data_IF_673652237148
#
_entry.id   IF_673652237148
#
_cell.length_a   1.000
_cell.length_b   1.000
_cell.length_c   1.000
_cell.angle_alpha   90.00
_cell.angle_beta   90.00
_cell.angle_gamma   90.00
#
_symmetry.space_group_name_H-M   'P 1'
#
loop_
_entity.id
_entity.type
_entity.pdbx_description
1 polymer ?
#
# COMPACT_ATOMS: atom_id res chain seq x y z
N UNK A 1 -51.30 30.54 -59.36
CA UNK A 1 -50.65 29.23 -60.49
C UNK A 1 -48.95 28.83 -59.48
N UNK A 2 -49.09 27.60 -59.83
CA UNK A 2 -48.14 26.53 -58.74
C UNK A 2 -47.27 27.09 -58.50
N UNK A 3 -46.60 26.63 -57.00
CA UNK A 3 -45.78 25.44 -56.48
C UNK A 3 -45.61 25.21 -54.90
N UNK A 4 -45.69 23.92 -54.46
CA UNK A 4 -45.34 23.42 -53.40
C UNK A 4 -43.80 23.24 -53.29
N UNK A 5 -43.46 23.30 -52.22
CA UNK A 5 -42.18 22.39 -51.25
C UNK A 5 -41.94 23.02 -50.25
N UNK A 6 -42.27 22.44 -49.00
CA UNK A 6 -41.84 21.11 -47.72
C UNK A 6 -40.92 21.97 -46.84
N UNK A 7 -41.15 20.87 -45.83
CA UNK A 7 -40.32 21.05 -44.49
C UNK A 7 -38.79 20.96 -44.56
N UNK A 8 -38.50 21.38 -43.16
CA UNK A 8 -37.34 20.73 -42.60
C UNK A 8 -35.67 21.40 -42.25
N UNK A 9 -35.77 21.77 -41.08
CA UNK A 9 -34.18 22.04 -40.55
C UNK A 9 -34.03 22.75 -38.79
N UNK A 10 -33.83 21.84 -37.91
CA UNK A 10 -33.47 21.72 -36.96
C UNK A 10 -32.62 22.79 -36.79
N UNK A 11 -32.84 23.53 -35.54
CA UNK A 11 -31.63 24.44 -35.10
C UNK A 11 -31.19 23.42 -33.48
N UNK A 12 -29.77 22.90 -33.93
CA UNK A 12 -29.10 22.36 -32.67
C UNK A 12 -27.79 23.36 -32.39
N UNK A 13 -28.03 24.05 -31.42
CA UNK A 13 -26.69 24.87 -30.57
C UNK A 13 -26.69 24.73 -30.11
N UNK A 14 -25.41 23.43 -29.77
CA UNK A 14 -23.74 23.69 -28.65
C UNK A 14 -24.47 22.94 -27.32
N UNK A 15 -23.74 22.01 -27.27
CA UNK A 15 -23.77 21.09 -25.90
C UNK A 15 -22.30 20.86 -26.26
N UNK A 16 -20.84 21.49 -26.54
CA UNK A 16 -19.98 21.81 -26.38
C UNK A 16 -18.59 22.30 -25.65
N UNK A 17 -19.30 23.01 -24.42
CA UNK A 17 -18.75 24.01 -23.80
C UNK A 17 -18.31 23.00 -22.07
N UNK A 18 -18.69 21.92 -21.90
CA UNK A 18 -18.77 21.35 -20.65
C UNK A 18 -17.35 20.10 -20.45
N UNK A 19 -16.83 19.95 -21.57
CA UNK A 19 -15.82 18.77 -21.70
C UNK A 19 -14.63 19.43 -21.75
N UNK A 20 -14.25 20.53 -21.85
CA UNK A 20 -12.93 21.20 -21.92
C UNK A 20 -12.37 21.60 -20.58
N UNK A 21 -13.35 22.00 -19.34
CA UNK A 21 -12.68 22.74 -18.13
C UNK A 21 -12.44 20.93 -17.50
N UNK A 22 -13.11 19.92 -17.90
CA UNK A 22 -12.43 18.79 -16.80
C UNK A 22 -11.10 18.32 -17.26
N UNK A 23 -10.87 18.09 -18.43
CA UNK A 23 -9.80 18.16 -18.99
C UNK A 23 -8.22 19.02 -18.92
N UNK A 24 -8.95 19.87 -18.75
CA UNK A 24 -7.77 21.40 -17.97
C UNK A 24 -7.05 21.24 -16.70
N UNK A 25 -8.64 20.39 -15.95
CA UNK A 25 -8.70 20.21 -14.64
C UNK A 25 -8.15 19.26 -14.13
N UNK A 26 -8.01 18.48 -14.67
CA UNK A 26 -6.78 17.03 -14.89
C UNK A 26 -5.58 17.22 -15.26
N UNK A 27 -5.08 17.53 -16.26
CA UNK A 27 -3.93 17.98 -16.89
C UNK A 27 -3.24 18.91 -15.95
N UNK A 28 -3.71 20.10 -15.16
CA UNK A 28 -3.14 21.04 -14.31
C UNK A 28 -2.34 20.22 -12.90
N UNK A 29 -3.86 19.29 -12.48
CA UNK A 29 -3.40 18.38 -11.27
C UNK A 29 -2.59 17.24 -11.43
N UNK A 30 -2.43 16.63 -13.14
CA UNK A 30 -0.99 16.30 -13.51
C UNK A 30 0.27 16.82 -13.22
N UNK A 31 0.02 18.03 -13.99
CA UNK A 31 1.44 19.04 -14.06
C UNK A 31 2.33 19.61 -12.69
N UNK A 32 0.68 19.37 -11.58
CA UNK A 32 1.29 19.69 -10.40
C UNK A 32 2.12 18.52 -9.00
N UNK A 33 1.48 17.44 -10.05
CA UNK A 33 1.73 16.46 -8.98
C UNK A 33 3.66 16.01 -9.93
N UNK A 34 3.84 15.97 -10.80
CA UNK A 34 4.86 15.88 -11.69
C UNK A 34 6.23 16.64 -10.72
N UNK A 35 5.86 17.88 -10.95
CA UNK A 35 6.34 19.11 -10.13
C UNK A 35 6.75 18.58 -8.18
N UNK A 36 6.01 18.02 -7.78
CA UNK A 36 6.38 17.31 -6.02
C UNK A 36 6.66 15.97 -5.62
N UNK A 37 7.51 15.72 -6.91
CA UNK A 37 7.85 14.38 -6.17
C UNK A 37 9.19 14.27 -7.69
N UNK A 38 9.67 15.35 -7.27
CA UNK A 38 11.04 15.27 -8.25
C UNK A 38 10.93 14.93 -9.64
N UNK A 39 9.67 15.18 -10.31
CA UNK A 39 9.29 14.55 -11.92
C UNK A 39 9.17 12.88 -11.32
N UNK A 40 9.53 12.09 -10.63
CA UNK A 40 8.84 11.27 -10.16
C UNK A 40 7.22 11.06 -10.45
N UNK A 41 6.52 9.83 -11.20
CA UNK A 41 5.17 9.72 -10.76
C UNK A 41 4.54 8.92 -11.17
N UNK A 42 3.58 8.48 -11.05
CA UNK A 42 2.78 6.78 -11.72
C UNK A 42 2.50 6.59 -13.29
N UNK A 43 3.21 5.92 -13.78
CA UNK A 43 3.25 5.64 -15.52
C UNK A 43 2.04 4.34 -15.49
N UNK A 44 1.29 3.52 -14.07
CA UNK A 44 0.96 2.69 -14.66
C UNK A 44 -0.25 3.41 -13.84
N UNK A 45 -1.41 2.60 -13.54
CA UNK A 45 -3.00 2.68 -13.28
C UNK A 45 -3.18 1.08 -12.33
N UNK A 46 -3.58 1.76 -10.89
CA UNK A 46 -4.81 0.12 -10.50
C UNK A 46 -5.47 -0.81 -11.64
N UNK A 47 -5.31 -2.07 -11.57
CA UNK A 47 -6.13 -2.53 -12.19
C UNK A 47 -7.45 -3.01 -11.27
N UNK A 48 -8.65 -2.65 -11.36
CA UNK A 48 -9.80 -3.02 -10.73
C UNK A 48 -10.88 -4.10 -11.12
N UNK A 49 -10.87 -4.56 -9.96
CA UNK A 49 -11.61 -5.88 -10.04
C UNK A 49 -12.95 -5.97 -8.63
N UNK A 50 -13.93 -7.10 -8.65
CA UNK A 50 -14.07 -7.40 -7.23
C UNK A 50 -13.43 -8.31 -6.45
N UNK A 51 -13.93 -7.83 -5.10
CA UNK A 51 -12.78 -8.44 -3.78
C UNK A 51 -13.69 -10.28 -3.75
N UNK A 52 -13.06 -10.61 -5.02
CA UNK A 52 -13.69 -12.09 -5.07
C UNK A 52 -13.18 -12.63 -6.20
N UNK A 53 -12.68 -14.23 -6.73
CA UNK A 53 -11.74 -14.54 -7.58
C UNK A 53 -10.83 -14.33 -7.29
N UNK A 54 -9.88 -13.57 -8.72
CA UNK A 54 -8.78 -13.50 -9.03
C UNK A 54 -8.24 -12.14 -8.31
N UNK A 55 -6.85 -12.21 -8.39
CA UNK A 55 -6.21 -10.70 -7.46
C UNK A 55 -6.52 -9.89 -8.28
N UNK A 56 -7.18 -8.65 -7.77
CA UNK A 56 -7.27 -7.28 -8.47
C UNK A 56 -7.27 -6.52 -7.57
N UNK A 57 -6.68 -5.23 -7.54
CA UNK A 57 -7.14 -4.06 -6.78
C UNK A 57 -8.42 -3.36 -6.47
N UNK A 58 -9.07 -3.50 -5.49
CA UNK A 58 -10.01 -3.14 -4.87
C UNK A 58 -10.25 -2.47 -3.83
N UNK A 59 -11.15 -1.98 -3.31
CA UNK A 59 -11.96 -0.89 -1.85
C UNK A 59 -13.34 -0.91 -1.77
N UNK A 60 -12.96 -1.99 -1.04
CA UNK A 60 -14.03 -2.87 -0.41
C UNK A 60 -14.82 -1.74 0.91
N UNK A 61 -14.92 -0.28 0.83
CA UNK A 61 -15.41 0.93 1.53
C UNK A 61 -14.57 1.62 2.24
N UNK A 62 -13.36 1.57 2.50
CA UNK A 62 -12.58 2.50 3.13
C UNK A 62 -12.80 3.99 1.83
N UNK A 63 -12.84 4.67 3.29
CA UNK A 63 -12.50 6.32 2.92
C UNK A 63 -12.10 7.37 3.30
N UNK A 64 -10.71 7.66 3.15
CA UNK A 64 -9.40 8.04 3.75
C UNK A 64 -10.11 9.78 4.31
N UNK A 65 -10.53 10.24 3.44
CA UNK A 65 -11.43 11.23 4.55
C UNK A 65 -11.96 10.95 5.69
N UNK A 66 -12.41 9.95 6.19
CA UNK A 66 -12.76 9.73 7.71
C UNK A 66 -11.71 9.44 8.62
N UNK A 67 -10.77 8.75 7.87
CA UNK A 67 -9.43 8.23 8.82
C UNK A 67 -8.97 9.25 9.55
N UNK A 68 -8.77 8.83 10.67
CA UNK A 68 -7.77 10.14 11.56
C UNK A 68 -6.65 9.19 12.52
N UNK A 69 -6.45 8.18 12.04
CA UNK A 69 -5.39 7.18 12.68
C UNK A 69 -5.01 6.05 11.82
N UNK A 70 -3.87 5.77 11.65
CA UNK A 70 -3.18 4.96 10.46
C UNK A 70 -2.08 3.92 11.57
N UNK A 71 -2.86 2.69 11.87
CA UNK A 71 -1.83 1.65 12.66
C UNK A 71 -1.31 0.68 11.20
N UNK A 72 0.29 0.96 11.06
CA UNK A 72 1.40 0.46 9.87
C UNK A 72 1.62 -0.93 10.94
N UNK A 73 1.25 -1.92 10.26
CA UNK A 73 2.09 -3.24 10.37
C UNK A 73 2.72 -3.92 9.11
N UNK A 74 4.16 -4.17 9.05
CA UNK A 74 4.87 -4.29 7.70
C UNK A 74 6.47 -4.82 8.29
N UNK A 75 7.24 -4.84 7.28
CA UNK A 75 8.24 -4.59 6.98
C UNK A 75 9.45 -3.49 6.91
N UNK A 76 10.63 -3.28 5.88
CA UNK A 76 11.64 -2.28 6.10
C UNK A 76 10.90 -1.93 5.11
N UNK A 77 9.86 -1.84 4.28
CA UNK A 77 9.37 -0.79 3.26
C UNK A 77 8.26 -0.05 4.15
N UNK A 78 7.62 -0.28 5.36
CA UNK A 78 6.74 0.54 5.84
C UNK A 78 7.37 0.61 7.29
N UNK A 79 8.39 0.41 8.03
CA UNK A 79 9.66 0.55 8.44
C UNK A 79 9.90 2.59 8.96
N UNK A 80 9.58 3.24 9.34
CA UNK A 80 9.86 4.24 10.51
C UNK A 80 10.97 4.92 10.75
N UNK A 81 11.34 3.73 11.14
CA UNK A 81 12.54 3.65 12.16
C UNK A 81 12.24 3.93 13.74
N UNK A 82 10.75 3.36 13.86
CA UNK A 82 10.37 2.43 15.40
C UNK A 82 9.30 2.08 15.43
N UNK A 83 9.40 1.09 16.23
CA UNK A 83 8.67 -0.08 16.26
C UNK A 83 7.47 -0.21 17.35
N UNK A 84 6.49 0.94 18.09
CA UNK A 84 6.33 0.70 19.26
C UNK A 84 5.21 1.85 19.15
N UNK A 85 4.86 1.89 17.83
CA UNK A 85 3.69 3.26 17.27
C UNK A 85 4.18 4.57 17.52
N UNK A 86 4.96 4.90 18.09
CA UNK A 86 5.04 6.43 18.87
C UNK A 86 6.18 6.98 17.43
N UNK A 87 6.04 8.59 18.25
CA UNK A 87 6.42 9.65 17.16
C UNK A 87 7.23 9.55 16.27
N UNK A 88 7.46 8.74 15.56
CA UNK A 88 8.98 8.50 14.42
C UNK A 88 9.52 10.30 14.14
N UNK A 89 11.31 9.66 13.85
CA UNK A 89 12.20 10.59 13.72
C UNK A 89 11.94 11.49 12.56
N UNK A 90 12.63 12.21 12.33
CA UNK A 90 12.55 13.52 10.79
C UNK A 90 12.96 12.31 10.06
N UNK A 91 12.58 12.37 9.00
CA UNK A 91 12.73 11.46 8.00
C UNK A 91 14.05 11.85 7.04
N UNK A 92 15.06 12.41 7.44
CA UNK A 92 16.38 13.01 6.87
C UNK A 92 17.62 12.24 7.09
N UNK A 93 17.98 11.74 5.97
CA UNK A 93 19.38 11.28 5.69
C UNK A 93 20.67 12.36 6.52
N UNK A 94 21.45 11.86 7.23
CA UNK A 94 22.51 12.28 8.01
C UNK A 94 23.68 11.59 8.50
N UNK A 95 24.52 12.08 7.18
CA UNK A 95 25.69 11.19 7.12
C UNK A 95 26.82 11.26 7.80
N UNK A 96 27.44 10.12 7.87
CA UNK A 96 27.50 9.23 7.27
C UNK A 96 26.54 8.12 6.91
N UNK A 97 25.84 8.38 8.04
CA UNK A 97 24.36 7.28 8.09
C UNK A 97 23.50 7.30 6.39
N UNK A 98 22.90 6.25 6.16
CA UNK A 98 22.02 6.50 4.64
C UNK A 98 20.76 5.65 5.19
N UNK A 99 20.39 5.59 6.34
CA UNK A 99 18.98 5.31 6.60
C UNK A 99 18.53 6.92 7.12
N UNK A 100 17.51 7.13 5.96
CA UNK A 100 16.92 8.33 6.83
C UNK A 100 15.98 8.62 8.33
N UNK A 101 16.61 8.76 8.97
CA UNK A 101 15.73 8.58 10.84
C UNK A 101 15.25 6.84 11.18
N UNK A 102 15.74 6.23 10.56
CA UNK A 102 16.32 4.38 10.68
C UNK A 102 15.16 3.90 9.74
N UNK A 103 14.76 4.84 8.72
CA UNK A 103 13.63 3.92 7.55
C UNK A 103 15.06 3.38 6.57
N UNK A 104 14.66 2.28 5.91
CA UNK A 104 15.21 1.66 4.77
C UNK A 104 15.19 2.45 3.91
N UNK A 105 15.54 3.77 3.51
CA UNK A 105 15.05 4.43 2.35
C UNK A 105 15.42 6.09 2.49
N UNK A 106 15.94 6.80 1.70
CA UNK A 106 16.30 8.46 1.81
C UNK A 106 15.54 9.09 2.24
N UNK A 107 14.01 8.87 2.62
CA UNK A 107 12.98 9.49 3.51
C UNK A 107 11.73 8.86 3.89
N UNK A 108 10.75 9.41 3.64
CA UNK A 108 9.73 8.91 4.21
C UNK A 108 9.15 7.76 2.95
N UNK A 109 8.81 6.36 4.18
CA UNK A 109 7.96 5.31 3.59
C UNK A 109 6.47 5.59 2.78
N UNK A 110 5.91 4.74 2.44
CA UNK A 110 4.86 4.73 1.57
C UNK A 110 3.46 5.07 2.57
N UNK A 111 3.62 5.07 3.59
CA UNK A 111 2.17 5.09 4.81
C UNK A 111 2.80 6.45 5.37
N UNK A 112 3.87 6.80 6.01
CA UNK A 112 3.94 8.33 6.58
C UNK A 112 3.32 9.03 5.25
N UNK A 113 3.59 9.16 3.85
CA UNK A 113 2.96 9.47 2.92
C UNK A 113 1.39 9.76 2.76
N UNK A 114 0.80 8.92 3.27
CA UNK A 114 -0.57 8.69 3.10
C UNK A 114 -1.22 9.27 4.40
N UNK A 115 -0.63 9.01 5.25
CA UNK A 115 -0.50 10.15 6.65
C UNK A 115 -0.59 11.21 6.52
N UNK A 116 0.00 11.78 6.40
CA UNK A 116 0.28 13.21 5.74
C UNK A 116 -0.59 13.80 5.02
N UNK A 117 -0.53 13.50 3.48
CA UNK A 117 -1.81 13.66 2.92
C UNK A 117 -3.15 14.10 3.35
N UNK A 118 -3.48 12.87 4.19
CA UNK A 118 -4.92 13.12 5.18
C UNK A 118 -4.80 13.86 6.56
N UNK A 119 -3.66 14.04 7.15
CA UNK A 119 -3.66 14.35 8.35
C UNK A 119 -3.85 13.65 9.64
N UNK A 120 -3.53 12.42 9.35
CA UNK A 120 -3.80 11.45 10.21
C UNK A 120 -2.49 11.31 11.26
N UNK A 121 -2.87 10.84 12.33
CA UNK A 121 -1.65 10.19 13.12
C UNK A 121 -1.44 9.14 12.34
N UNK A 122 0.33 8.50 12.29
CA UNK A 122 0.87 7.41 12.01
C UNK A 122 1.50 6.46 13.87
N UNK A 123 0.79 5.32 13.71
CA UNK A 123 1.14 4.52 14.70
C UNK A 123 1.88 3.27 14.27
N UNK A 124 3.28 3.44 14.23
CA UNK A 124 3.82 2.28 13.10
C UNK A 124 4.78 1.26 14.25
N UNK A 125 4.22 0.04 13.72
CA UNK A 125 4.86 -1.54 14.12
C UNK A 125 5.61 -2.28 13.37
N UNK A 126 5.53 -1.62 12.32
CA UNK A 126 6.18 -2.42 11.11
C UNK A 126 7.93 -2.45 11.77
N UNK A 127 8.89 -3.34 11.43
CA UNK A 127 10.06 -3.89 11.31
C UNK A 127 10.96 -4.28 10.56
N UNK A 128 11.65 -3.76 10.01
CA UNK A 128 12.99 -4.01 9.11
C UNK A 128 13.24 -5.63 9.27
N UNK A 129 12.99 -6.14 7.75
CA UNK A 129 13.25 -7.86 7.58
C UNK A 129 12.37 -8.40 8.81
N UNK A 130 11.23 -7.98 8.81
CA UNK A 130 9.73 -8.95 9.75
C UNK A 130 9.33 -10.01 8.59
N UNK A 131 9.00 -10.77 8.92
CA UNK A 131 8.62 -11.77 8.21
C UNK A 131 6.77 -11.94 8.48
N UNK A 132 6.16 -12.84 8.15
CA UNK A 132 4.52 -13.49 8.57
C UNK A 132 4.68 -13.63 10.45
N UNK A 133 5.57 -14.85 10.26
CA UNK A 133 5.92 -15.53 11.73
C UNK A 133 6.98 -16.28 11.49
N UNK A 134 8.00 -16.21 12.58
CA UNK A 134 8.93 -16.97 13.02
C UNK A 134 9.42 -18.39 12.64
N UNK A 135 8.09 -18.68 12.98
CA UNK A 135 8.05 -20.32 13.02
C UNK A 135 7.91 -21.17 12.09
N UNK A 136 7.62 -20.33 10.96
CA UNK A 136 7.83 -20.64 9.65
C UNK A 136 8.80 -20.66 9.18
N UNK A 137 9.63 -19.67 9.33
CA UNK A 137 11.17 -19.11 8.25
C UNK A 137 12.51 -19.58 9.74
N UNK A 138 12.61 -20.99 9.74
CA UNK A 138 14.03 -20.77 10.43
C UNK A 138 15.58 -20.46 10.27
N UNK A 139 15.20 -19.99 8.68
CA UNK A 139 16.74 -18.86 8.27
C UNK A 139 16.17 -17.74 8.04
N UNK A 140 15.45 -17.14 8.69
CA UNK A 140 14.82 -15.55 9.04
C UNK A 140 16.18 -14.74 9.88
N UNK A 141 17.30 -14.12 9.56
CA UNK A 141 18.27 -13.08 9.89
C UNK A 141 17.52 -12.37 11.09
N UNK A 142 17.18 -11.44 10.90
CA UNK A 142 15.76 -10.53 11.53
C UNK A 142 14.70 -11.41 12.81
N UNK A 143 15.00 -10.93 13.79
CA UNK A 143 13.95 -11.61 15.00
C UNK A 143 12.63 -10.56 14.85
N UNK A 144 11.97 -10.72 13.96
CA UNK A 144 10.91 -9.60 13.97
C UNK A 144 9.62 -10.72 12.91
N UNK A 145 8.64 -10.64 13.61
CA UNK A 145 7.84 -10.89 12.85
C UNK A 145 5.99 -10.07 13.16
N UNK A 146 5.19 -10.11 12.11
CA UNK A 146 4.07 -9.80 12.12
C UNK A 146 2.99 -10.42 13.47
N UNK A 147 3.22 -11.15 14.03
CA UNK A 147 2.69 -11.42 15.72
C UNK A 147 2.98 -11.40 16.96
N UNK A 148 4.81 -10.82 16.29
CA UNK A 148 5.30 -10.30 17.65
C UNK A 148 4.52 -8.32 17.52
N UNK A 149 4.58 -8.30 16.21
CA UNK A 149 4.33 -6.44 16.50
C UNK A 149 2.76 -6.70 16.38
N UNK A 150 2.07 -7.09 16.26
CA UNK A 150 0.19 -7.13 16.75
C UNK A 150 0.63 -7.54 18.21
N UNK A 151 1.21 -8.29 18.78
CA UNK A 151 1.38 -8.40 20.25
C UNK A 151 1.41 -7.51 21.08
N UNK A 152 2.25 -6.73 20.51
CA UNK A 152 2.80 -5.64 20.79
C UNK A 152 2.19 -4.11 20.88
N UNK A 153 0.96 -3.65 19.79
CA UNK A 153 0.06 -3.11 19.76
C UNK A 153 -0.80 -3.35 20.70
N UNK A 154 -1.17 -4.93 20.85
CA UNK A 154 -2.16 -5.16 21.90
C UNK A 154 -1.91 -5.01 23.53
N UNK A 155 -0.54 -5.23 24.03
CA UNK A 155 -0.25 -5.33 25.65
C UNK A 155 -0.38 -3.69 25.69
N UNK A 156 -0.43 -2.59 24.33
CA UNK A 156 -0.08 -1.11 24.85
C UNK A 156 -1.93 -0.87 25.25
N UNK A 157 -2.84 -1.42 25.11
CA UNK A 157 -4.21 -1.34 25.37
C UNK A 157 -4.92 -0.14 24.92
N UNK A 158 -4.44 0.36 23.80
CA UNK A 158 -4.92 1.50 22.89
C UNK A 158 -6.44 1.30 22.89
N UNK A 159 -6.91 3.08 23.06
CA UNK A 159 -8.39 3.21 22.65
C UNK A 159 -8.58 3.99 21.79
N UNK A 160 -8.35 3.13 20.40
CA UNK A 160 -8.66 3.50 18.97
C UNK A 160 -10.06 3.65 18.83
N UNK A 161 -10.69 4.83 18.07
CA UNK A 161 -12.08 4.79 17.60
C UNK A 161 -12.09 3.79 16.09
N UNK A 162 -12.92 2.65 15.81
CA UNK A 162 -12.70 1.44 15.50
C UNK A 162 -13.31 2.96 13.79
N UNK A 163 -14.04 3.01 13.82
CA UNK A 163 -14.63 4.20 13.03
C UNK A 163 -13.60 4.83 12.05
N UNK A 164 -12.73 5.57 12.95
CA UNK A 164 -11.91 6.57 12.24
C UNK A 164 -10.27 5.85 12.23
N UNK A 165 -10.33 4.93 12.52
CA UNK A 165 -9.00 3.71 12.71
C UNK A 165 -8.87 2.84 11.13
N UNK A 166 -7.59 3.39 10.42
CA UNK A 166 -7.38 2.34 9.45
C UNK A 166 -6.09 1.30 9.89
N UNK A 167 -6.13 0.29 9.98
CA UNK A 167 -5.27 -0.63 9.91
C UNK A 167 -4.26 -1.19 8.50
N UNK A 168 -2.90 -0.83 8.50
CA UNK A 168 -2.42 -1.65 7.11
C UNK A 168 -1.47 -2.47 7.28
N UNK A 169 -1.51 -3.58 6.51
CA UNK A 169 -0.82 -4.97 6.59
C UNK A 169 0.10 -4.93 5.65
N UNK A 170 1.49 -5.25 5.27
CA UNK A 170 2.19 -5.01 4.27
C UNK A 170 3.60 -6.00 4.55
N UNK A 171 3.40 -7.32 4.47
CA UNK A 171 4.15 -8.46 4.50
C UNK A 171 4.49 -9.11 3.54
N UNK A 172 5.38 -10.23 2.86
CA UNK A 172 5.37 -11.43 1.84
C UNK A 172 7.24 -11.06 1.05
N UNK A 173 7.79 -9.92 1.78
CA UNK A 173 9.12 -9.86 0.54
C UNK A 173 9.75 -10.61 1.80
N UNK A 174 10.16 -10.52 3.21
CA UNK A 174 10.59 -11.74 3.86
C UNK A 174 10.43 -12.50 3.71
N UNK A 175 9.01 -13.44 3.43
CA UNK A 175 8.67 -15.00 3.96
C UNK A 175 9.23 -15.19 2.49
N UNK A 176 9.15 -14.54 1.21
CA UNK A 176 9.61 -15.26 0.04
C UNK A 176 11.27 -15.17 -0.08
N UNK A 177 11.51 -14.61 0.90
CA UNK A 177 13.12 -14.74 0.77
C UNK A 177 13.71 -15.52 1.82
N UNK A 178 13.37 -15.65 2.73
CA UNK A 178 13.26 -16.89 3.52
C UNK A 178 13.16 -18.41 2.98
N UNK A 179 12.28 -18.21 2.02
CA UNK A 179 11.27 -19.29 1.49
C UNK A 179 12.92 -20.05 0.34
N UNK A 180 13.64 -18.94 -0.08
CA UNK A 180 14.90 -19.38 -1.03
C UNK A 180 15.50 -20.44 -0.46
N UNK A 181 15.89 -20.19 0.80
CA UNK A 181 16.41 -21.09 1.88
C UNK A 181 15.90 -22.35 2.54
N UNK A 182 14.63 -21.82 3.01
CA UNK A 182 13.91 -23.04 3.76
C UNK A 182 12.58 -23.71 2.90
N UNK A 183 12.58 -23.67 1.50
CA UNK A 183 11.61 -23.76 0.31
C UNK A 183 10.10 -23.23 0.78
N UNK A 184 9.52 -23.14 -0.17
CA UNK A 184 8.43 -22.67 -0.91
C UNK A 184 6.96 -23.23 0.01
N UNK A 185 6.87 -24.41 0.73
CA UNK A 185 5.99 -24.90 1.54
C UNK A 185 5.37 -24.05 2.42
N UNK A 186 5.77 -23.40 2.99
CA UNK A 186 5.39 -22.71 3.92
C UNK A 186 4.30 -21.16 3.72
N UNK A 187 4.71 -20.84 2.36
CA UNK A 187 4.38 -19.50 1.82
C UNK A 187 2.66 -19.55 1.93
N UNK A 188 1.87 -20.67 1.63
CA UNK A 188 0.75 -20.53 1.77
C UNK A 188 0.29 -20.44 3.41
N UNK A 189 1.00 -20.89 4.64
CA UNK A 189 0.78 -21.02 5.32
C UNK A 189 1.19 -19.36 6.24
N UNK A 190 2.01 -18.79 5.46
CA UNK A 190 2.45 -17.39 5.95
C UNK A 190 1.05 -16.08 5.44
N UNK A 191 0.29 -16.56 4.41
CA UNK A 191 -0.43 -15.61 3.95
C UNK A 191 -1.39 -15.79 5.36
N UNK A 192 -2.10 -17.64 5.41
CA UNK A 192 -2.42 -17.18 6.86
C UNK A 192 -2.33 -17.16 7.85
N UNK A 193 -0.95 -16.63 8.39
CA UNK A 193 -0.78 -15.91 9.37
C UNK A 193 -1.43 -14.26 9.07
N UNK A 194 -1.43 -13.92 8.16
CA UNK A 194 -1.87 -12.42 7.45
C UNK A 194 -3.02 -12.08 8.06
N UNK A 195 -4.38 -13.28 7.75
CA UNK A 195 -5.53 -13.32 7.81
C UNK A 195 -5.87 -13.93 9.42
N UNK A 196 -4.98 -14.01 9.77
CA UNK A 196 -5.11 -14.79 11.33
C UNK A 196 -5.22 -13.39 12.14
N UNK A 197 -3.94 -12.84 11.95
CA UNK A 197 -3.65 -11.51 12.77
C UNK A 197 -4.86 -10.38 12.51
N UNK A 198 -5.01 -10.11 10.86
CA UNK A 198 -6.32 -9.24 10.78
C UNK A 198 -7.37 -9.56 11.36
N UNK A 199 -7.98 -11.34 12.00
CA UNK A 199 -9.12 -11.39 12.81
C UNK A 199 -8.71 -11.12 13.96
N UNK A 200 -7.78 -10.94 14.25
CA UNK A 200 -7.50 -11.05 16.00
C UNK A 200 -7.36 -9.19 16.37
N UNK A 201 -6.84 -8.65 15.38
CA UNK A 201 -7.34 -6.95 15.36
C UNK A 201 -8.68 -6.18 14.90
N UNK A 202 -9.88 -7.47 14.45
CA UNK A 202 -10.90 -7.45 14.49
C UNK A 202 -12.07 -7.57 14.95
N UNK A 203 -11.55 -8.08 15.64
CA UNK A 203 -11.73 -8.81 17.42
C UNK A 203 -11.66 -7.65 18.80
N UNK A 204 -12.63 -8.22 19.15
CA UNK A 204 -12.56 -7.11 21.07
C UNK A 204 -11.00 -7.79 21.34
N UNK A 205 -10.28 -6.60 22.14
CA UNK A 205 -10.40 -5.50 22.52
C UNK A 205 -10.90 -4.43 20.92
N UNK A 206 -9.92 -4.82 20.18
CA UNK A 206 -9.34 -3.27 18.77
C UNK A 206 -10.79 -3.19 17.96
N UNK A 207 -11.38 -4.63 17.91
CA UNK A 207 -12.72 -4.59 16.91
C UNK A 207 -12.19 -3.28 15.74
N UNK A 208 -11.18 -3.69 15.07
CA UNK A 208 -10.80 -3.00 13.64
C UNK A 208 -11.80 -3.02 12.45
N UNK A 209 -12.54 -1.90 11.90
CA UNK A 209 -13.48 -1.90 10.86
C UNK A 209 -12.81 -1.42 9.74
N UNK A 210 -11.61 -0.88 9.26
CA UNK A 210 -10.96 -0.74 7.88
C UNK A 210 -9.04 -1.36 7.89
N UNK A 211 -9.10 -1.82 6.99
CA UNK A 211 -7.87 -2.65 6.98
C UNK A 211 -7.33 -2.52 5.47
N UNK A 212 -6.48 -2.28 5.17
CA UNK A 212 -5.93 -2.00 3.83
C UNK A 212 -4.32 -3.50 3.61
N UNK A 213 -4.71 -4.06 2.80
CA UNK A 213 -3.49 -5.27 2.25
C UNK A 213 -2.78 -4.53 1.15
N UNK A 214 -1.24 -4.58 0.99
CA UNK A 214 -0.63 -4.22 0.01
C UNK A 214 0.41 -5.34 0.24
N UNK A 215 0.59 -5.58 -1.25
CA UNK A 215 1.76 -6.76 -1.64
C UNK A 215 2.86 -6.88 -2.74
N UNK A 216 4.18 -6.71 -2.43
CA UNK A 216 5.01 -6.97 -3.64
C UNK A 216 5.81 -8.14 -2.90
N UNK A 217 5.15 -8.84 -2.45
CA UNK A 217 6.45 -10.44 -2.28
C UNK A 217 7.67 -10.89 -3.38
N UNK A 218 7.37 -10.35 -4.31
CA UNK A 218 8.70 -10.94 -5.26
C UNK A 218 9.47 -9.87 -5.94
N UNK A 219 9.20 -8.21 -5.42
CA UNK A 219 9.69 -7.36 -5.80
C UNK A 219 9.84 -7.20 -7.51
N UNK A 220 9.52 -7.81 -8.38
CA UNK A 220 8.82 -7.74 -9.79
C UNK A 220 9.49 -9.10 -10.18
N UNK A 221 9.96 -10.02 -9.26
CA UNK A 221 10.05 -11.79 -9.60
C UNK A 221 8.21 -12.52 -9.57
N UNK A 222 8.06 -12.66 -10.27
CA UNK A 222 6.47 -13.64 -10.27
C UNK A 222 7.19 -15.32 -10.38
N UNK A 223 6.20 -16.39 -9.37
CA UNK A 223 6.69 -17.06 -9.46
C UNK A 223 5.53 -18.18 -8.99
N UNK A 224 5.01 -19.46 -9.08
CA UNK A 224 3.58 -20.35 -8.96
C UNK A 224 3.38 -20.35 -7.26
N UNK A 225 4.69 -20.25 -6.52
CA UNK A 225 4.08 -20.42 -5.43
C UNK A 225 4.02 -18.79 -4.47
N UNK A 226 4.53 -17.78 -4.43
CA UNK A 226 4.25 -16.62 -4.30
C UNK A 226 2.80 -16.41 -4.92
N UNK A 227 2.60 -15.85 -6.38
CA UNK A 227 1.48 -15.99 -6.57
C UNK A 227 0.39 -16.39 -6.31
N UNK A 228 0.47 -17.61 -5.65
CA UNK A 228 -0.28 -18.73 -4.56
C UNK A 228 -0.44 -17.82 -3.46
N UNK A 229 0.94 -17.43 -2.78
CA UNK A 229 0.53 -16.67 -1.46
C UNK A 229 -0.29 -15.15 -1.60
N UNK A 230 -0.05 -14.28 -2.44
CA UNK A 230 -1.07 -13.64 -3.10
C UNK A 230 -2.35 -13.25 -3.27
N UNK A 231 -2.79 -14.67 -3.54
CA UNK A 231 -4.29 -15.74 -3.94
C UNK A 231 -4.36 -15.78 -2.63
N UNK A 232 -4.05 -16.48 -1.85
CA UNK A 232 -4.34 -16.91 -0.87
C UNK A 232 -4.66 -15.54 0.33
N UNK A 233 -3.91 -14.44 0.61
CA UNK A 233 -4.33 -13.20 1.35
C UNK A 233 -5.54 -12.80 0.62
N UNK A 234 -5.22 -12.19 -0.93
CA UNK A 234 -6.97 -12.03 -1.33
C UNK A 234 -8.16 -12.96 -0.89
N UNK A 235 -7.97 -14.22 -1.03
CA UNK A 235 -9.02 -15.13 -1.03
C UNK A 235 -9.54 -14.58 0.77
N UNK A 236 -8.52 -14.70 1.51
CA UNK A 236 -8.78 -14.45 2.83
C UNK A 236 -9.62 -13.07 3.38
N UNK A 237 -8.97 -12.29 2.60
CA UNK A 237 -10.20 -11.14 2.73
C UNK A 237 -11.40 -10.91 2.32
N UNK A 238 -11.58 -11.76 1.28
CA UNK A 238 -12.96 -12.11 0.73
C UNK A 238 -13.78 -12.20 2.07
N UNK A 239 -12.93 -13.66 2.46
CA UNK A 239 -13.86 -14.40 3.44
C UNK A 239 -14.06 -13.70 4.62
N UNK A 240 -13.30 -13.37 5.11
CA UNK A 240 -13.23 -12.12 6.33
C UNK A 240 -14.27 -10.95 6.36
N UNK A 241 -13.96 -10.48 5.33
CA UNK A 241 -15.67 -9.71 5.20
C UNK A 241 -16.60 -9.89 5.08
N UNK A 242 -17.01 -10.91 4.00
CA UNK A 242 -18.26 -11.62 3.89
C UNK A 242 -19.10 -12.04 5.30
N UNK A 243 -17.82 -13.51 6.04
CA UNK A 243 -18.34 -13.43 7.56
C UNK A 243 -18.97 -11.95 8.55
N UNK A 244 -17.66 -10.83 8.67
CA UNK A 244 -18.05 -9.81 9.39
C UNK A 244 -19.57 -8.91 8.82
N UNK A 245 -20.22 -9.16 7.66
CA UNK A 245 -21.02 -8.83 7.00
C UNK A 245 -22.20 -9.59 7.41
N UNK A 246 -21.89 -10.65 7.35
CA UNK A 246 -23.14 -11.72 8.34
C UNK A 246 -23.45 -11.48 9.62
N UNK A 247 -22.22 -11.27 10.69
CA UNK A 247 -22.52 -11.17 11.63
C UNK A 247 -23.17 -9.97 12.37
N UNK A 248 -22.99 -8.69 11.64
CA UNK A 248 -23.26 -7.38 11.95
C UNK A 248 -24.91 -7.29 11.60
N UNK A 249 -25.50 -8.13 10.85
CA UNK A 249 -27.01 -7.83 10.75
C UNK A 249 -27.81 -8.55 12.35
N UNK A 250 -26.47 -8.68 13.08
CA UNK A 250 -27.70 -9.48 14.20
C UNK A 250 -26.98 -9.03 16.01
N UNK A 251 -25.65 -7.55 15.55
CA UNK A 251 -25.06 -7.20 16.80
C UNK A 251 -25.80 -5.65 17.01
N UNK A 252 -26.92 -5.31 17.22
CA UNK A 252 -26.82 -4.09 18.27
C UNK A 252 -25.95 -4.15 19.13
N UNK A 253 -25.10 -3.37 19.58
CA UNK A 253 -23.71 -3.21 20.72
C UNK A 253 -25.15 -2.48 21.79
N UNK A 254 -24.84 -3.34 23.32
CA UNK A 254 -26.46 -2.69 24.29
C UNK A 254 -26.14 -0.68 24.33
N UNK A 255 -25.04 0.15 23.73
CA UNK A 255 -25.25 1.52 23.58
C UNK A 255 -26.05 2.05 22.29
N UNK A 256 -26.72 0.90 21.61
CA UNK A 256 -27.27 1.34 20.17
C UNK A 256 -26.30 2.00 18.69
N UNK A 257 -25.41 1.84 19.26
CA UNK A 257 -24.25 2.10 18.36
C UNK A 257 -23.85 0.93 16.93
N UNK A 258 -25.01 1.03 15.88
CA UNK A 258 -24.36 -0.54 14.93
C UNK A 258 -22.97 -0.72 14.90
N UNK A 259 -22.43 -2.47 15.07
CA UNK A 259 -21.67 -2.25 14.43
C UNK A 259 -21.08 -1.76 13.07
N UNK A 260 -20.32 -0.96 12.51
CA UNK A 260 -20.04 -0.73 11.23
C UNK A 260 -19.67 -1.96 10.37
N UNK A 261 -19.99 -2.02 9.03
CA UNK A 261 -19.44 -3.39 8.28
C UNK A 261 -17.43 -3.51 7.96
N UNK A 262 -17.06 -4.85 7.76
CA UNK A 262 -15.66 -4.50 7.88
C UNK A 262 -15.46 -3.97 6.56
N UNK A 263 -14.56 -3.16 6.25
CA UNK A 263 -14.00 -2.30 5.05
C UNK A 263 -12.81 -2.72 4.92
N UNK A 264 -12.51 -3.70 3.54
CA UNK A 264 -10.87 -3.61 3.63
C UNK A 264 -10.44 -3.43 2.09
N UNK A 265 -9.55 -2.97 1.80
CA UNK A 265 -8.75 -2.87 0.46
C UNK A 265 -7.81 -3.72 0.32
N UNK A 266 -7.16 -4.49 -0.92
CA UNK A 266 -6.34 -4.82 -1.19
C UNK A 266 -5.41 -3.82 -2.04
N UNK A 267 -4.50 -3.29 -2.23
CA UNK A 267 -3.66 -2.60 -3.64
C UNK A 267 -2.27 -3.57 -3.95
N UNK A 268 -2.03 -4.06 -5.12
CA UNK A 268 -1.06 -4.70 -5.93
C UNK A 268 0.02 -4.05 -5.81
N UNK A 269 1.00 -4.12 -5.57
CA UNK A 269 2.50 -3.16 -5.59
C UNK A 269 3.10 -3.56 -6.46
N UNK A 270 2.87 -5.00 -6.95
CA UNK A 270 3.41 -5.55 -8.09
C UNK A 270 3.43 -5.17 -9.16
N UNK A 271 2.39 -4.07 -9.37
CA UNK A 271 1.61 -3.69 -11.05
C UNK A 271 3.22 -2.09 -10.77
N UNK A 272 3.36 -1.45 -10.10
CA UNK A 272 4.47 -0.76 -9.80
C UNK A 272 5.44 -1.30 -10.49
N UNK A 273 6.32 -2.32 -9.68
CA UNK A 273 7.72 -3.05 -9.89
C UNK A 273 7.75 -3.36 -11.34
N UNK A 274 6.23 -4.01 -11.83
CA UNK A 274 5.92 -4.57 -13.27
C UNK A 274 6.31 -3.56 -14.16
N UNK A 275 5.47 -2.45 -13.83
CA UNK A 275 5.93 -1.79 -14.86
C UNK A 275 7.12 -0.77 -14.93
N UNK A 276 8.09 -0.93 -13.37
CA UNK A 276 9.17 0.13 -13.71
C UNK A 276 10.13 -0.66 -14.25
N UNK A 277 10.55 -2.16 -13.75
CA UNK A 277 11.50 -3.58 -13.93
C UNK A 277 11.08 -3.74 -15.94
N UNK A 278 10.33 -3.31 -15.60
CA UNK A 278 9.39 -4.02 -17.24
C UNK A 278 9.79 -3.00 -18.35
N UNK A 279 9.65 -4.01 -19.08
CA UNK A 279 10.13 -3.26 -20.80
C UNK A 279 8.86 -2.20 -21.19
N UNK A 280 7.97 -2.23 -20.89
CA UNK A 280 7.08 -1.18 -21.14
C UNK A 280 5.95 -0.86 -19.43
N UNK A 281 5.55 -0.01 -18.80
CA UNK A 281 6.17 1.19 -19.70
C UNK A 281 7.93 2.08 -19.74
N UNK A 282 8.42 1.36 -18.54
CA UNK A 282 9.90 1.49 -18.38
C UNK A 282 9.89 2.01 -17.04
N UNK A 283 10.95 1.98 -16.60
CA UNK A 283 11.50 3.08 -15.25
C UNK A 283 11.44 4.68 -16.14
N UNK A 284 12.12 5.02 -16.94
CA UNK A 284 12.22 6.12 -17.61
C UNK A 284 10.56 6.89 -17.79
N UNK A 285 9.27 5.69 -18.00
CA UNK A 285 8.03 6.83 -18.31
C UNK A 285 7.45 7.39 -16.79
N UNK A 286 8.51 6.43 -15.57
CA UNK A 286 8.08 7.06 -14.04
C UNK A 286 8.74 7.80 -13.94
N UNK A 287 9.51 8.55 -14.39
CA UNK A 287 10.87 9.83 -14.24
C UNK A 287 11.85 9.36 -13.62
N UNK A 288 12.54 7.80 -13.59
CA UNK A 288 13.49 7.37 -13.27
C UNK A 288 14.62 7.38 -14.18
N UNK A 289 16.06 7.39 -13.86
CA UNK A 289 17.53 7.14 -14.73
C UNK A 289 17.85 5.60 -14.82
N UNK A 290 17.56 5.32 -13.71
CA UNK A 290 18.42 4.00 -13.05
C UNK A 290 17.28 3.27 -12.44
N UNK A 291 17.46 1.84 -12.51
CA UNK A 291 17.11 0.70 -11.44
C UNK A 291 18.06 0.09 -10.48
N UNK A 292 19.03 0.52 -10.81
CA UNK A 292 20.32 0.25 -10.20
C UNK A 292 19.81 0.72 -8.21
N UNK A 293 21.02 0.63 -7.35
CA UNK A 293 20.99 0.98 -6.36
C UNK A 293 22.07 2.29 -6.14
N UNK A 294 21.41 3.29 -5.73
CA UNK A 294 22.31 4.78 -5.58
C UNK A 294 23.13 4.12 -4.65
N UNK A 295 22.68 3.43 -3.52
CA UNK A 295 23.82 3.32 -2.33
C UNK A 295 24.59 2.07 -2.79
N UNK A 296 25.70 2.17 -2.63
CA UNK A 296 26.64 0.98 -2.98
C UNK A 296 27.67 0.28 -1.77
N UNK A 297 27.49 1.19 -0.77
CA UNK A 297 28.10 0.57 0.61
C UNK A 297 26.77 0.21 1.71
N UNK A 298 26.17 -1.24 1.52
CA UNK A 298 25.32 -1.41 2.59
C UNK A 298 25.12 -2.63 2.65
N UNK A 299 25.61 -3.22 3.94
CA UNK A 299 24.97 -4.56 4.62
C UNK A 299 24.20 -4.89 5.60
N UNK A 300 23.89 -5.84 6.15
CA UNK A 300 22.90 -6.24 7.32
C UNK A 300 23.15 -5.15 8.50
N UNK A 301 23.92 -4.82 8.70
CA UNK A 301 24.28 -4.40 9.95
C UNK A 301 24.73 -2.56 9.86
N UNK A 302 25.40 -2.58 8.40
CA UNK A 302 25.60 -0.97 8.11
C UNK A 302 25.30 -0.54 6.78
N UNK A 303 24.81 0.44 6.69
CA UNK A 303 24.84 1.84 5.31
C UNK A 303 25.40 2.57 5.70
N UNK A 304 25.66 2.93 4.29
CA UNK A 304 26.53 4.07 4.63
C UNK A 304 26.57 5.36 3.06
N UNK A 305 26.41 6.44 3.09
CA UNK A 305 26.28 7.43 1.97
C UNK A 305 27.68 7.41 1.22
N UNK A 306 28.28 6.59 1.62
CA UNK A 306 30.09 6.36 0.75
C UNK A 306 30.23 5.71 -0.81
N UNK A 307 30.46 6.42 -1.59
CA UNK A 307 30.36 6.48 -2.70
C UNK A 307 28.52 6.27 -3.42
N UNK A 308 27.81 6.40 -2.91
CA UNK A 308 26.30 7.20 -3.54
C UNK A 308 25.95 7.70 -4.75
N UNK A 309 25.24 7.54 -5.46
CA UNK A 309 24.89 8.56 -6.98
C UNK A 309 24.99 9.74 -6.39
N UNK A 310 25.26 10.47 -7.57
CA UNK A 310 25.32 12.28 -7.30
C UNK A 310 23.53 12.18 -7.61
N UNK A 311 22.45 11.65 -8.04
CA UNK A 311 20.96 12.00 -8.15
C UNK A 311 20.33 10.45 -7.55
N UNK A 312 20.11 10.63 -6.26
CA UNK A 312 19.33 9.41 -5.82
C UNK A 312 17.47 9.86 -5.98
N UNK A 313 17.19 11.25 -5.88
CA UNK A 313 16.14 11.06 -6.06
C UNK A 313 15.32 10.78 -7.81
N UNK A 314 16.72 10.49 -8.68
CA UNK A 314 16.24 9.95 -10.04
C UNK A 314 15.87 8.20 -10.18
N UNK A 315 16.87 7.74 -8.77
CA UNK A 315 17.27 6.17 -8.80
C UNK A 315 15.69 5.50 -8.54
N UNK A 316 15.07 4.24 -9.07
CA UNK A 316 14.32 3.62 -8.35
C UNK A 316 14.74 2.85 -7.22
N UNK A 317 15.88 2.18 -7.10
CA UNK A 317 16.11 1.93 -5.71
C UNK A 317 16.92 3.03 -4.76
N UNK A 318 17.10 3.17 -3.50
CA UNK A 318 17.98 4.19 -2.96
C UNK A 318 19.13 3.33 -2.27
N UNK A 319 18.66 2.33 -1.92
CA UNK A 319 19.39 0.75 -1.17
C UNK A 319 19.31 -0.30 -2.15
N UNK A 320 19.97 -1.38 -2.16
CA UNK A 320 19.51 -2.20 -3.21
C UNK A 320 18.37 -3.27 -2.38
N UNK A 321 17.28 -3.49 -3.27
CA UNK A 321 15.94 -3.89 -3.49
C UNK A 321 15.46 -3.16 -1.93
N UNK A 322 15.54 -1.85 -2.07
CA UNK A 322 14.87 -0.81 -1.49
C UNK A 322 14.58 0.36 -2.07
N UNK A 323 13.11 1.11 -2.67
CA UNK A 323 12.44 2.00 -3.12
C UNK A 323 13.27 3.00 -2.70
N UNK A 324 13.33 4.04 -3.31
CA UNK A 324 13.61 5.47 -2.84
C UNK A 324 12.57 6.45 -2.21
N UNK A 325 13.05 7.43 -1.61
CA UNK A 325 11.74 8.17 -0.75
C UNK A 325 10.52 8.26 -1.93
N UNK A 326 10.64 8.79 -3.75
CA UNK A 326 10.57 9.09 -4.80
C UNK A 326 9.73 7.87 -4.82
N UNK A 327 9.93 6.45 -4.85
CA UNK A 327 9.69 5.29 -5.21
C UNK A 327 8.77 5.02 -3.87
N UNK A 328 8.55 5.46 -2.51
CA UNK A 328 7.59 5.18 -1.51
C UNK A 328 6.36 6.35 -1.43
N UNK A 329 6.47 7.56 -2.24
CA UNK A 329 5.44 8.34 -2.88
C UNK A 329 4.80 7.98 -3.80
N UNK A 330 5.55 7.20 -4.97
CA UNK A 330 3.95 6.91 -5.93
C UNK A 330 3.66 5.34 -5.36
N UNK A 331 3.79 4.39 -4.32
CA UNK A 331 3.21 3.52 -3.53
C UNK A 331 2.43 4.47 -2.94
N UNK A 332 2.77 5.31 -2.14
CA UNK A 332 1.09 6.32 -1.55
C UNK A 332 0.69 6.59 -2.94
N UNK A 333 0.79 7.37 -3.47
CA UNK A 333 0.02 7.34 -4.77
C UNK A 333 -1.02 6.28 -5.48
N UNK A 334 -0.10 5.37 -5.44
CA UNK A 334 -1.02 4.02 -5.98
C UNK A 334 -2.22 3.60 -4.81
N UNK A 335 -1.93 3.25 -3.60
CA UNK A 335 -2.78 3.47 -2.85
C UNK A 335 -4.13 4.26 -2.86
N UNK A 336 -3.52 5.67 -2.81
CA UNK A 336 -4.87 6.36 -2.95
C UNK A 336 -5.47 6.56 -4.01
N UNK A 337 -4.85 5.99 -5.80
CA UNK A 337 -5.45 5.60 -6.81
C UNK A 337 -6.77 3.80 -6.54
N UNK A 338 -6.07 2.96 -5.83
CA UNK A 338 -6.86 2.34 -5.61
C UNK A 338 -8.29 2.87 -4.88
N UNK A 339 -8.01 2.76 -3.80
CA UNK A 339 -8.55 3.31 -2.54
C UNK A 339 -9.95 4.71 -3.19
N UNK A 340 -9.40 5.47 -4.36
CA UNK A 340 -10.49 6.32 -4.82
C UNK A 340 -11.48 5.79 -6.32
N UNK A 341 -10.72 4.85 -6.67
CA UNK A 341 -11.06 4.23 -8.13
C UNK A 341 -11.26 2.82 -8.40
N UNK A 342 -10.83 2.16 -7.24
CA UNK A 342 -11.69 0.64 -7.56
C UNK A 342 -12.39 0.68 -6.35
N UNK A 343 -13.48 1.04 -5.80
CA UNK A 343 -14.73 1.15 -5.31
C UNK A 343 -15.64 0.24 -5.53
N UNK A 344 -15.41 -0.73 -4.86
CA UNK A 344 -16.86 -1.56 -5.05
C UNK A 344 -18.01 -0.99 -5.19
N UNK A 345 -19.08 -1.40 -5.92
CA UNK A 345 -20.67 -1.13 -6.43
C UNK A 345 -20.67 -1.73 -5.10
N UNK A 346 -21.40 -0.55 -4.25
CA UNK A 346 -22.54 -1.42 -3.16
C UNK A 346 -23.40 -2.60 -4.19
N UNK A 347 -23.19 -3.88 -3.09
CA UNK A 347 -24.21 -4.55 -3.61
C UNK A 347 -25.19 -4.95 -3.03
#
# INVERSE_FOLDING_TARGET
>A
MKSVLTSGSIFAISLLSSFSFYEKGLAYRTLLRQDRNNGIHLAVSPVCGPLSGNVSDVNAGIDLKTIKTIVAFGDSYTDGGREDGGPLAPPVVIPPEALAGGRSTDGKVWVENIADDIGATLMDYAQSGACTDLSLWPSAIKQADFVGQVKTFLNQSNDLDPETTLYTVFFGINDYGDSMTDGTANLQAAAQVIIDQIRILTSPPTNARAVLVTDVYGRGTHTPAGDAFVQSVFAGLHALRANATSTSMHSEDEEGKGTGALRVAFAEFARIWDGVLGAAPGYEAFGYVSTDACIVDCSLTECTTEGMCDDPEHYFYYIDGHPSKEGHRIMADYVEEVLRRCVEADA
#
